data_IF_012394657344
#
_entry.id   IF_012394657344
#
_cell.length_a   1.000
_cell.length_b   1.000
_cell.length_c   1.000
_cell.angle_alpha   90.00
_cell.angle_beta   90.00
_cell.angle_gamma   90.00
#
_symmetry.space_group_name_H-M   'P 1'
#
loop_
_entity.id
_entity.type
_entity.pdbx_description
1 polymer ?
#
# COMPACT_ATOMS: atom_id res chain seq x y z
N UNK A 1 -7.47 38.96 -30.33
CA UNK A 1 -6.97 40.07 -30.29
C UNK A 1 -7.74 41.09 -31.27
N UNK A 2 -7.72 43.20 -30.38
CA UNK A 2 -7.68 43.77 -31.84
C UNK A 2 -6.31 44.06 -32.19
N UNK A 3 -6.36 44.42 -33.58
CA UNK A 3 -5.00 44.29 -34.24
C UNK A 3 -4.07 45.30 -34.04
N UNK A 4 -4.61 46.41 -33.02
CA UNK A 4 -3.94 47.62 -32.67
C UNK A 4 -2.93 47.69 -32.34
N UNK A 5 -2.87 47.16 -31.01
CA UNK A 5 -1.57 46.91 -30.21
C UNK A 5 -0.55 45.97 -30.37
N UNK A 6 -0.33 44.93 -31.51
CA UNK A 6 0.92 43.97 -31.64
C UNK A 6 2.23 44.33 -31.52
N UNK A 7 2.60 45.24 -31.91
CA UNK A 7 3.98 46.00 -32.56
C UNK A 7 4.47 46.45 -31.50
N UNK A 8 2.94 47.32 -30.38
CA UNK A 8 4.23 47.61 -28.84
C UNK A 8 4.25 46.43 -28.31
N UNK A 9 3.53 45.60 -28.27
CA UNK A 9 3.38 44.48 -27.60
C UNK A 9 4.90 43.17 -27.74
N UNK A 10 5.05 42.92 -29.34
CA UNK A 10 6.45 42.46 -29.95
C UNK A 10 7.32 43.15 -29.23
N UNK A 11 7.95 44.63 -29.65
CA UNK A 11 8.90 45.54 -29.06
C UNK A 11 8.96 45.28 -27.42
N UNK A 12 7.76 45.22 -26.36
CA UNK A 12 7.91 45.28 -25.00
C UNK A 12 8.78 43.94 -24.94
N UNK A 13 8.22 42.95 -25.50
CA UNK A 13 8.66 41.84 -25.02
C UNK A 13 10.03 41.16 -25.97
N UNK A 14 10.57 41.67 -26.85
CA UNK A 14 11.75 42.04 -27.45
C UNK A 14 12.63 42.96 -26.75
N UNK A 15 12.39 43.75 -26.24
CA UNK A 15 13.08 44.77 -25.16
C UNK A 15 13.84 44.11 -23.81
N UNK A 16 12.55 43.12 -23.28
CA UNK A 16 12.39 42.42 -21.90
C UNK A 16 13.51 41.20 -22.09
N UNK A 17 13.43 40.78 -23.35
CA UNK A 17 14.41 39.39 -23.62
C UNK A 17 15.67 40.03 -23.77
N UNK A 18 16.24 41.29 -24.33
CA UNK A 18 17.03 42.07 -25.17
C UNK A 18 18.15 42.17 -23.92
N UNK A 19 17.59 42.84 -22.83
CA UNK A 19 18.41 43.23 -21.39
C UNK A 19 18.96 42.23 -21.22
N UNK A 20 18.63 41.02 -21.47
CA UNK A 20 19.56 39.90 -20.72
C UNK A 20 20.20 38.41 -21.87
N UNK A 21 20.03 38.54 -22.86
CA UNK A 21 19.62 37.84 -24.18
C UNK A 21 20.16 38.14 -25.82
N UNK A 22 21.33 38.92 -25.81
CA UNK A 22 21.42 38.86 -27.32
C UNK A 22 20.39 38.00 -28.47
N UNK A 23 19.52 38.77 -28.94
CA UNK A 23 18.33 38.66 -29.95
C UNK A 23 19.34 38.79 -31.15
N UNK A 24 18.74 37.87 -32.05
CA UNK A 24 18.88 37.71 -33.50
C UNK A 24 18.04 37.37 -34.74
N UNK A 25 16.93 37.00 -33.78
CA UNK A 25 15.64 36.45 -34.69
C UNK A 25 14.38 36.61 -33.96
N UNK A 26 13.50 37.43 -34.48
CA UNK A 26 12.03 36.95 -33.96
C UNK A 26 11.22 36.64 -35.05
N UNK A 27 10.43 35.92 -34.55
CA UNK A 27 9.12 35.10 -34.73
C UNK A 27 7.59 35.48 -34.60
N UNK A 28 7.21 35.82 -35.07
CA UNK A 28 5.57 36.15 -34.22
C UNK A 28 4.72 35.30 -34.57
N UNK A 29 4.06 34.52 -33.67
CA UNK A 29 2.73 33.88 -34.13
C UNK A 29 1.57 34.45 -33.33
N UNK A 30 0.28 33.91 -33.67
CA UNK A 30 -0.60 34.28 -33.30
C UNK A 30 -0.96 34.33 -31.73
N UNK A 31 -0.28 33.28 -30.67
CA UNK A 31 -0.20 32.85 -29.81
C UNK A 31 1.07 32.96 -29.11
N UNK A 32 2.28 33.18 -29.53
CA UNK A 32 3.57 33.36 -28.73
C UNK A 32 4.56 33.83 -29.55
N UNK A 33 5.20 34.63 -28.96
CA UNK A 33 6.40 35.09 -29.66
C UNK A 33 7.55 34.59 -29.30
N UNK A 34 8.28 33.90 -30.54
CA UNK A 34 9.66 33.18 -30.33
C UNK A 34 10.46 34.06 -30.94
N UNK A 35 11.60 34.41 -29.69
CA UNK A 35 13.13 35.04 -30.22
C UNK A 35 14.24 34.27 -30.27
N UNK A 36 15.08 33.83 -31.35
CA UNK A 36 16.16 33.23 -31.24
C UNK A 36 17.09 34.07 -30.29
N UNK A 37 17.96 33.60 -29.83
CA UNK A 37 18.77 34.03 -29.43
C UNK A 37 20.53 33.63 -28.60
N UNK A 38 21.37 34.17 -28.40
CA UNK A 38 22.49 33.62 -28.14
C UNK A 38 22.85 33.74 -26.52
N UNK A 39 22.46 32.13 -25.92
CA UNK A 39 22.66 32.11 -24.51
C UNK A 39 23.99 31.25 -24.14
N UNK A 40 25.25 31.98 -23.30
CA UNK A 40 25.88 31.18 -22.37
C UNK A 40 25.68 30.28 -21.74
N UNK A 41 26.25 29.48 -21.61
CA UNK A 41 25.26 27.95 -20.64
C UNK A 41 25.76 28.60 -19.30
N UNK A 42 27.33 29.26 -18.74
CA UNK A 42 27.67 29.48 -18.00
C UNK A 42 26.63 30.79 -16.81
N UNK A 43 25.74 31.58 -17.74
CA UNK A 43 24.83 32.60 -17.08
C UNK A 43 23.50 32.30 -17.28
N UNK A 44 23.26 31.45 -18.15
CA UNK A 44 21.46 30.98 -18.59
C UNK A 44 20.96 30.79 -17.66
N UNK A 45 21.09 30.06 -16.59
CA UNK A 45 19.66 29.99 -15.83
C UNK A 45 19.87 31.41 -14.57
N UNK A 46 20.75 31.89 -14.29
CA UNK A 46 20.80 33.14 -13.57
C UNK A 46 19.81 34.19 -14.55
N UNK A 47 20.10 34.19 -15.43
CA UNK A 47 19.71 35.86 -16.70
C UNK A 47 18.10 35.12 -17.04
N UNK A 48 17.91 34.09 -16.96
CA UNK A 48 16.59 33.25 -17.39
C UNK A 48 15.59 33.44 -16.45
N UNK A 49 15.96 33.57 -15.03
CA UNK A 49 15.73 33.24 -13.83
C UNK A 49 14.98 35.05 -13.51
N UNK A 50 16.27 35.95 -13.23
CA UNK A 50 15.89 37.42 -13.73
C UNK A 50 14.64 37.56 -14.50
N UNK A 51 14.92 37.50 -15.60
CA UNK A 51 14.21 37.92 -17.09
C UNK A 51 13.02 37.27 -16.30
N UNK A 52 12.21 36.22 -15.76
CA UNK A 52 11.16 35.12 -15.81
C UNK A 52 11.04 35.88 -14.51
N UNK A 53 11.08 36.46 -13.34
CA UNK A 53 10.94 37.22 -12.01
C UNK A 53 10.33 38.57 -12.83
N UNK A 54 10.85 39.31 -13.98
CA UNK A 54 10.60 40.28 -14.21
C UNK A 54 9.32 40.60 -15.25
N UNK A 55 9.83 39.53 -16.06
CA UNK A 55 8.43 39.03 -16.69
C UNK A 55 6.96 38.36 -16.42
N UNK A 56 7.20 37.73 -15.03
CA UNK A 56 5.88 37.63 -14.08
C UNK A 56 5.44 38.96 -13.65
N UNK A 57 5.93 40.24 -13.55
CA UNK A 57 5.02 40.93 -13.45
C UNK A 57 4.96 42.36 -13.94
N UNK A 58 4.91 41.26 -15.71
CA UNK A 58 4.11 42.01 -16.71
C UNK A 58 3.25 41.09 -17.29
N UNK A 59 2.54 39.75 -16.12
CA UNK A 59 1.64 38.37 -16.88
C UNK A 59 2.39 37.47 -17.82
N UNK A 60 3.63 38.05 -18.29
CA UNK A 60 4.19 37.09 -19.19
C UNK A 60 5.25 36.08 -18.32
N UNK A 61 4.77 35.02 -19.23
CA UNK A 61 5.73 33.78 -19.26
C UNK A 61 6.85 33.19 -20.06
N UNK A 62 8.30 33.52 -20.00
CA UNK A 62 9.19 33.02 -21.08
C UNK A 62 9.17 31.66 -20.62
N UNK A 63 9.82 30.82 -21.99
CA UNK A 63 9.94 29.58 -21.99
C UNK A 63 11.55 29.35 -22.81
N UNK A 64 12.40 29.07 -22.29
CA UNK A 64 13.90 28.95 -22.91
C UNK A 64 14.27 26.97 -23.33
N UNK A 65 13.91 27.31 -24.64
CA UNK A 65 14.57 25.54 -24.96
C UNK A 65 15.72 26.10 -26.14
N UNK A 66 16.55 24.58 -26.01
CA UNK A 66 17.31 24.59 -27.34
C UNK A 66 17.19 23.63 -27.64
N UNK A 67 17.11 23.71 -29.25
CA UNK A 67 16.63 23.07 -30.54
C UNK A 67 17.77 23.00 -31.66
N UNK A 68 17.82 22.21 -32.23
CA UNK A 68 18.61 22.08 -33.64
C UNK A 68 19.95 23.25 -33.86
N UNK A 69 20.47 23.37 -32.41
CA UNK A 69 21.70 24.23 -32.08
C UNK A 69 21.23 25.21 -32.25
N UNK A 70 20.25 25.80 -31.45
CA UNK A 70 19.89 27.16 -31.24
C UNK A 70 18.89 27.54 -29.82
N UNK A 71 19.09 28.79 -29.34
CA UNK A 71 18.51 28.47 -28.16
C UNK A 71 17.49 29.69 -28.77
N UNK A 72 16.12 28.97 -27.98
CA UNK A 72 14.97 29.96 -28.85
C UNK A 72 13.72 30.24 -27.21
N UNK A 73 13.98 31.86 -26.85
CA UNK A 73 12.81 31.84 -25.80
C UNK A 73 11.12 32.89 -26.38
N UNK A 74 10.73 31.24 -25.76
CA UNK A 74 8.96 31.80 -26.34
C UNK A 74 8.62 32.39 -25.43
N UNK A 75 7.71 33.39 -25.68
CA UNK A 75 7.01 34.38 -24.12
C UNK A 75 5.33 34.22 -25.09
N UNK A 76 4.43 33.58 -23.79
CA UNK A 76 3.37 33.93 -23.93
C UNK A 76 2.67 34.79 -22.78
N UNK A 77 1.10 35.14 -23.25
CA UNK A 77 0.49 36.02 -21.95
C UNK A 77 0.41 35.16 -20.97
N UNK A 78 0.53 35.05 -19.95
CA UNK A 78 -0.53 34.29 -18.52
C UNK A 78 -2.10 34.75 -18.75
N UNK A 79 -2.78 34.20 -19.27
CA UNK A 79 -4.40 34.41 -19.10
C UNK A 79 -4.89 33.85 -17.75
N UNK A 80 -3.98 33.58 -16.70
CA UNK A 80 -4.24 33.27 -15.51
C UNK A 80 -4.76 34.33 -14.84
N UNK A 81 -6.04 34.87 -14.19
CA UNK A 81 -6.50 35.31 -13.20
C UNK A 81 -6.32 34.84 -11.79
N UNK A 82 -5.58 35.55 -11.39
CA UNK A 82 -5.09 35.24 -9.96
C UNK A 82 -6.60 34.96 -9.03
N UNK A 83 -7.01 34.21 -8.99
CA UNK A 83 -8.45 33.26 -8.03
C UNK A 83 -7.99 33.82 -6.56
N UNK A 84 -8.98 34.55 -6.21
CA UNK A 84 -8.43 34.66 -4.48
C UNK A 84 -8.95 33.43 -4.32
N UNK A 85 -7.86 33.04 -3.52
CA UNK A 85 -7.79 31.92 -2.43
C UNK A 85 -9.04 31.74 -1.40
N UNK A 86 -9.69 30.50 -1.70
CA UNK A 86 -10.91 30.78 -0.91
C UNK A 86 -10.38 29.40 0.59
N UNK A 87 -10.36 29.79 1.30
CA UNK A 87 -9.72 28.92 2.76
C UNK A 87 -11.08 28.47 2.93
N UNK A 88 -11.73 28.26 3.11
CA UNK A 88 -12.93 27.72 3.54
C UNK A 88 -12.93 26.13 2.93
N UNK A 89 -12.60 25.89 1.93
CA UNK A 89 -12.86 24.97 1.29
C UNK A 89 -11.74 23.86 2.01
N UNK A 90 -10.76 24.42 2.07
CA UNK A 90 -9.57 23.63 2.49
C UNK A 90 -10.11 23.26 4.13
N UNK A 91 -10.85 24.09 4.70
CA UNK A 91 -10.80 23.77 5.95
C UNK A 91 -11.86 23.32 6.30
N UNK A 92 -13.11 23.12 5.55
CA UNK A 92 -14.38 22.32 5.00
C UNK A 92 -13.52 20.61 4.82
N UNK A 93 -12.53 20.64 3.92
CA UNK A 93 -12.19 19.04 3.51
C UNK A 93 -10.92 19.01 4.82
N UNK A 94 -10.53 19.22 4.92
CA UNK A 94 -9.59 19.05 6.50
C UNK A 94 -10.89 18.25 7.72
N UNK A 95 -11.75 19.06 7.92
CA UNK A 95 -12.85 18.96 8.82
C UNK A 95 -13.67 17.36 8.68
N UNK A 96 -13.66 17.07 7.65
CA UNK A 96 -14.08 16.42 6.54
C UNK A 96 -13.33 15.30 6.78
N UNK A 97 -11.94 15.06 6.47
CA UNK A 97 -11.38 14.08 6.06
C UNK A 97 -10.95 13.81 7.77
N UNK A 98 -10.76 14.91 8.69
CA UNK A 98 -10.23 14.23 9.93
C UNK A 98 -11.82 13.30 10.58
N UNK A 99 -12.60 13.95 10.40
CA UNK A 99 -13.87 13.02 10.84
C UNK A 99 -13.67 11.34 9.81
N UNK A 100 -13.99 11.78 8.54
CA UNK A 100 -13.67 10.54 8.32
C UNK A 100 -12.83 9.45 8.61
N UNK A 101 -11.60 9.79 8.85
CA UNK A 101 -10.12 9.22 9.16
C UNK A 101 -10.12 8.81 10.44
N UNK A 102 -10.71 9.95 11.36
CA UNK A 102 -11.22 9.30 12.62
C UNK A 102 -12.24 8.02 12.76
N UNK A 103 -13.62 8.03 11.81
CA UNK A 103 -13.96 6.73 11.75
C UNK A 103 -13.46 5.52 11.40
N UNK A 104 -12.69 5.89 10.59
CA UNK A 104 -12.20 4.61 10.10
C UNK A 104 -10.92 4.19 11.10
N UNK A 105 -10.21 4.92 11.92
CA UNK A 105 -9.44 5.05 12.70
C UNK A 105 -10.40 3.90 14.33
N UNK A 106 -11.60 4.55 14.39
CA UNK A 106 -12.26 3.98 15.43
C UNK A 106 -12.99 2.40 15.23
N UNK A 107 -12.75 1.99 13.85
CA UNK A 107 -13.11 0.60 13.40
C UNK A 107 -12.05 0.01 13.92
N UNK A 108 -10.78 0.46 13.07
CA UNK A 108 -9.60 -0.35 13.69
C UNK A 108 -9.32 -0.56 15.15
N UNK A 109 -9.71 0.47 15.98
CA UNK A 109 -9.16 0.64 17.60
C UNK A 109 -9.94 -0.75 17.95
N UNK A 110 -11.04 -0.29 17.80
CA UNK A 110 -12.83 -1.27 17.83
C UNK A 110 -12.03 -3.18 17.81
N UNK A 111 -11.50 -3.17 16.32
CA UNK A 111 -10.88 -4.34 16.08
C UNK A 111 -9.52 -5.21 16.86
N UNK A 112 -9.07 -4.16 17.47
CA UNK A 112 -7.73 -4.29 17.80
C UNK A 112 -8.10 -4.66 19.69
N UNK A 113 -9.12 -4.13 19.87
CA UNK A 113 -9.44 -4.39 21.66
C UNK A 113 -10.36 -5.14 21.60
N UNK A 114 -10.99 -5.66 20.61
CA UNK A 114 -12.15 -6.93 20.65
C UNK A 114 -13.65 -6.23 21.24
N UNK A 115 -13.98 -5.05 20.75
CA UNK A 115 -14.83 -4.70 21.51
C UNK A 115 -16.18 -4.78 20.60
N UNK A 116 -16.92 -5.40 21.38
CA UNK A 116 -18.71 -5.43 20.80
C UNK A 116 -19.57 -4.36 19.90
N UNK A 117 -18.97 -2.93 20.88
CA UNK A 117 -19.59 -1.92 19.83
C UNK A 117 -18.85 -0.40 19.44
N UNK A 118 -18.73 -0.89 17.94
CA UNK A 118 -17.48 -0.12 17.07
C UNK A 118 -17.60 1.37 17.66
N UNK A 119 -18.78 1.99 17.79
CA UNK A 119 -19.35 3.54 17.93
C UNK A 119 -19.46 4.09 19.76
N UNK A 120 -18.33 3.42 20.37
CA UNK A 120 -18.09 4.18 21.53
C UNK A 120 -17.65 5.12 21.49
N UNK A 121 -17.91 6.14 22.53
CA UNK A 121 -17.37 7.43 22.79
C UNK A 121 -15.62 7.49 22.85
N UNK A 122 -15.15 6.15 23.91
CA UNK A 122 -14.10 5.55 23.98
C UNK A 122 -12.99 5.43 22.56
N UNK A 123 -14.20 4.54 21.44
CA UNK A 123 -13.06 4.16 20.47
C UNK A 123 -12.90 5.52 19.41
N UNK A 124 -13.89 6.15 19.55
CA UNK A 124 -13.76 7.27 18.99
C UNK A 124 -12.67 7.91 19.08
N UNK A 125 -12.70 8.35 20.66
CA UNK A 125 -11.22 8.74 21.19
C UNK A 125 -9.69 8.57 20.74
N UNK A 126 -10.16 6.90 20.90
CA UNK A 126 -8.24 6.28 20.64
C UNK A 126 -8.31 6.28 18.98
N UNK A 127 -9.64 6.20 18.63
CA UNK A 127 -9.47 5.95 16.96
C UNK A 127 -8.72 7.03 16.27
N UNK A 128 -9.33 8.41 17.32
CA UNK A 128 -8.42 9.82 16.38
C UNK A 128 -7.54 10.27 16.87
N UNK A 129 -6.84 9.39 18.08
CA UNK A 129 -5.52 9.72 18.82
C UNK A 129 -4.60 8.84 18.38
N UNK A 130 -4.43 7.55 17.86
CA UNK A 130 -3.63 6.46 17.91
C UNK A 130 -3.83 6.07 15.91
N UNK A 131 -4.96 6.81 15.51
CA UNK A 131 -5.02 6.37 13.75
C UNK A 131 -4.83 7.80 13.51
N UNK A 132 -6.14 8.73 13.36
CA UNK A 132 -6.14 9.55 12.65
C UNK A 132 -5.39 10.91 12.58
N UNK A 133 -4.98 11.42 13.68
CA UNK A 133 -3.89 12.36 14.44
C UNK A 133 -2.52 11.83 13.59
N UNK A 134 -1.83 10.80 14.12
CA UNK A 134 -0.69 10.74 12.86
C UNK A 134 -0.51 10.06 11.64
N UNK A 135 -1.64 9.53 10.96
CA UNK A 135 -2.06 10.01 9.97
C UNK A 135 -2.04 11.13 8.78
N UNK A 136 -2.72 11.76 9.50
CA UNK A 136 -2.97 13.18 8.92
C UNK A 136 -1.84 14.18 9.27
N UNK A 137 -1.07 13.67 10.36
CA UNK A 137 0.33 14.43 10.22
C UNK A 137 1.34 14.06 9.14
N UNK A 138 1.36 12.85 8.82
CA UNK A 138 2.40 12.83 7.80
C UNK A 138 1.76 13.00 6.60
N UNK A 139 0.41 13.01 6.07
CA UNK A 139 0.13 13.42 5.25
C UNK A 139 0.14 14.89 4.65
N UNK A 140 -0.29 15.54 6.22
CA UNK A 140 0.04 17.46 6.50
C UNK A 140 1.18 17.39 6.22
N UNK A 141 2.19 16.80 6.63
CA UNK A 141 3.60 17.24 6.52
C UNK A 141 4.44 17.17 5.39
N UNK A 142 3.74 16.29 4.38
CA UNK A 142 3.98 15.86 2.88
C UNK A 142 4.36 17.00 2.40
N UNK A 143 2.82 17.15 2.47
CA UNK A 143 2.14 18.65 1.21
C UNK A 143 2.43 20.09 2.14
N UNK A 144 2.70 20.09 3.16
CA UNK A 144 3.41 21.50 3.65
C UNK A 144 4.93 21.20 2.84
N UNK A 145 5.57 20.11 2.79
CA UNK A 145 6.90 20.48 2.61
C UNK A 145 7.35 20.42 0.98
N UNK A 146 6.06 19.78 0.61
CA UNK A 146 6.22 20.50 -1.13
C UNK A 146 5.59 22.21 -1.20
N UNK A 147 4.78 22.50 -0.11
CA UNK A 147 4.40 23.95 -0.28
C UNK A 147 5.75 24.89 0.13
N UNK A 148 6.17 24.22 0.97
CA UNK A 148 7.56 25.29 1.73
C UNK A 148 8.58 25.31 0.60
N UNK A 149 8.80 23.79 -0.18
CA UNK A 149 9.78 23.96 -1.14
C UNK A 149 9.22 24.87 -1.92
N UNK A 150 8.26 25.20 -2.40
CA UNK A 150 7.42 26.25 -4.03
C UNK A 150 7.48 27.26 -3.76
N UNK A 151 7.17 27.24 -2.07
CA UNK A 151 7.44 29.07 -1.75
C UNK A 151 9.09 29.51 -2.09
N UNK A 152 10.00 28.79 -1.46
CA UNK A 152 11.26 28.74 -1.54
C UNK A 152 11.88 29.46 -3.06
N UNK A 153 11.24 28.53 -4.27
CA UNK A 153 11.08 28.49 -5.67
C UNK A 153 10.52 29.55 -6.38
N UNK A 154 10.01 30.14 -5.66
CA UNK A 154 8.67 31.54 -6.18
C UNK A 154 8.22 30.64 -6.67
N UNK A 155 7.20 29.96 -6.63
CA UNK A 155 6.29 28.91 -7.56
C UNK A 155 4.72 29.31 -6.56
N UNK A 156 4.04 29.96 -7.37
CA UNK A 156 2.57 29.82 -6.19
C UNK A 156 1.36 28.57 -5.92
N UNK A 157 1.45 28.18 -4.89
CA UNK A 157 0.84 26.90 -4.59
C UNK A 157 -0.02 27.08 -3.68
N UNK A 158 -0.85 26.11 -3.68
CA UNK A 158 -2.60 26.25 -3.13
C UNK A 158 -1.99 25.79 -1.40
N UNK A 159 -2.62 25.94 -0.32
CA UNK A 159 -2.74 25.14 0.88
C UNK A 159 -2.92 23.82 0.72
N UNK A 160 -2.38 22.79 1.28
CA UNK A 160 -3.09 21.30 1.22
C UNK A 160 -4.63 21.45 0.88
N UNK A 161 -5.22 20.47 0.20
CA UNK A 161 -6.33 19.87 0.05
C UNK A 161 -6.49 18.65 0.64
N UNK A 162 -7.52 18.27 1.53
CA UNK A 162 -7.23 17.16 2.23
C UNK A 162 -8.60 16.16 1.42
N UNK A 163 -8.54 14.82 0.81
CA UNK A 163 -9.74 14.52 0.19
C UNK A 163 -9.66 13.27 1.19
N UNK A 164 -10.94 13.13 1.75
CA UNK A 164 -11.87 12.32 2.08
C UNK A 164 -12.13 11.15 1.64
N UNK A 165 -12.06 10.30 2.63
CA UNK A 165 -12.91 8.85 2.07
C UNK A 165 -13.48 8.02 2.83
N UNK A 166 -13.96 7.04 2.80
CA UNK A 166 -14.46 6.09 3.34
C UNK A 166 -13.63 5.19 4.25
N UNK A 167 -14.00 4.18 5.18
CA UNK A 167 -12.99 3.45 5.47
C UNK A 167 -12.89 1.96 4.52
N UNK A 168 -11.52 1.89 4.02
CA UNK A 168 -10.70 1.35 5.89
C UNK A 168 -9.26 2.41 6.02
N UNK A 169 -9.25 3.08 5.12
CA UNK A 169 -8.18 4.23 5.11
C UNK A 169 -8.76 5.43 5.57
N UNK A 170 -9.74 6.08 5.43
CA UNK A 170 -10.57 7.14 5.65
C UNK A 170 -10.16 8.61 5.06
N UNK A 171 -9.13 8.32 4.26
CA UNK A 171 -8.64 9.54 3.31
C UNK A 171 -7.90 8.88 2.05
N UNK A 172 -8.12 9.16 0.97
CA UNK A 172 -7.24 9.34 -0.74
C UNK A 172 -5.81 9.95 -0.59
N UNK A 173 -5.57 10.38 0.71
CA UNK A 173 -4.58 11.77 0.71
C UNK A 173 -4.64 12.81 0.71
N UNK A 174 -3.43 13.68 0.49
CA UNK A 174 -3.81 15.03 0.28
C UNK A 174 -3.40 15.78 -1.02
N UNK A 175 -3.45 16.78 -1.15
CA UNK A 175 -2.49 17.37 -2.82
C UNK A 175 -2.51 18.55 -2.48
N UNK A 176 -1.56 19.47 -3.01
CA UNK A 176 -1.33 20.45 -3.16
C UNK A 176 -1.60 21.06 -4.95
N UNK A 177 -1.98 22.28 -4.91
CA UNK A 177 -2.09 22.87 -6.29
C UNK A 177 -1.32 23.57 -7.21
N UNK A 178 -0.62 23.01 -7.56
CA UNK A 178 0.67 23.85 -8.37
C UNK A 178 0.38 25.14 -9.34
N UNK A 179 -0.13 26.31 -9.16
CA UNK A 179 -0.60 27.28 -10.08
C UNK A 179 0.19 27.87 -11.03
N UNK A 180 1.72 28.15 -10.69
CA UNK A 180 2.81 28.41 -11.42
C UNK A 180 3.00 27.63 -12.15
N UNK A 181 3.95 27.40 -13.17
CA UNK A 181 4.83 26.53 -14.35
C UNK A 181 6.03 26.16 -13.37
N UNK A 182 7.00 25.40 -13.63
CA UNK A 182 8.08 24.95 -13.13
C UNK A 182 9.11 25.39 -13.59
N UNK A 183 10.11 26.50 -12.63
CA UNK A 183 10.77 27.51 -13.35
C UNK A 183 11.77 26.63 -13.84
N UNK A 184 12.16 25.60 -13.83
CA UNK A 184 13.66 24.64 -13.98
C UNK A 184 13.87 23.13 -13.73
N UNK A 185 14.50 22.35 -14.55
CA UNK A 185 14.77 21.37 -14.12
C UNK A 185 14.89 20.42 -12.47
N UNK A 186 15.35 22.04 -11.73
CA UNK A 186 16.27 21.98 -10.34
C UNK A 186 15.20 22.27 -9.93
N UNK A 187 14.01 22.91 -9.78
CA UNK A 187 13.33 23.25 -8.73
C UNK A 187 12.19 21.96 -9.18
N UNK A 188 11.99 21.42 -10.45
CA UNK A 188 11.60 19.82 -10.51
C UNK A 188 11.73 19.36 -9.07
N UNK A 189 13.19 18.75 -8.98
CA UNK A 189 14.04 17.56 -8.30
C UNK A 189 13.50 17.76 -6.39
N UNK A 190 13.54 19.69 -6.47
CA UNK A 190 14.09 20.22 -4.83
C UNK A 190 12.29 20.31 -4.37
N UNK A 191 11.23 20.16 -5.07
CA UNK A 191 9.86 20.11 -4.81
C UNK A 191 9.52 19.12 -4.68
N UNK A 192 9.68 18.25 -5.57
CA UNK A 192 9.28 16.89 -5.98
C UNK A 192 9.52 16.07 -4.88
N UNK A 193 10.99 15.82 -4.41
CA UNK A 193 11.62 15.29 -3.09
C UNK A 193 11.10 15.67 -1.57
N UNK A 194 10.51 16.71 -1.81
CA UNK A 194 10.48 17.99 -0.56
C UNK A 194 9.43 17.11 0.33
N UNK A 195 8.27 16.44 -0.55
CA UNK A 195 7.05 15.68 0.01
C UNK A 195 7.75 14.65 0.50
N UNK A 196 7.66 13.65 0.00
CA UNK A 196 8.73 11.67 0.64
C UNK A 196 9.57 12.15 2.00
N UNK A 197 10.16 13.43 1.72
CA UNK A 197 11.43 13.54 2.35
C UNK A 197 10.70 13.90 3.69
N UNK A 198 9.60 14.68 4.26
CA UNK A 198 8.89 15.45 4.90
C UNK A 198 8.09 14.87 5.19
N UNK A 199 7.37 14.09 4.71
CA UNK A 199 6.44 12.68 5.21
C UNK A 199 6.86 11.55 5.77
N UNK A 200 8.39 11.35 5.67
CA UNK A 200 8.91 10.27 5.71
C UNK A 200 9.59 10.55 7.45
N UNK A 201 9.80 11.83 7.77
CA UNK A 201 10.64 12.47 8.72
C UNK A 201 9.10 12.38 10.11
N UNK A 202 8.27 12.92 9.51
CA UNK A 202 7.13 12.46 10.47
C UNK A 202 6.82 10.82 10.28
N UNK A 203 7.13 10.49 9.50
CA UNK A 203 6.77 8.67 9.33
C UNK A 203 7.82 7.77 10.01
N UNK A 204 8.63 8.46 9.90
CA UNK A 204 10.21 7.19 10.77
C UNK A 204 9.38 7.40 13.23
N UNK A 205 9.42 8.51 12.95
CA UNK A 205 8.65 8.21 14.67
C UNK A 205 7.68 7.77 15.35
N UNK A 206 6.00 8.29 13.95
CA UNK A 206 5.42 7.34 14.13
C UNK A 206 5.45 5.73 14.30
N UNK A 207 6.54 5.23 12.94
CA UNK A 207 6.37 3.92 12.85
C UNK A 207 7.09 3.40 14.50
N UNK A 208 8.22 3.97 14.53
CA UNK A 208 8.50 3.66 16.14
C UNK A 208 7.86 3.47 17.51
N UNK A 209 7.12 4.40 17.50
CA UNK A 209 6.24 4.94 18.21
C UNK A 209 4.89 3.57 18.38
N UNK A 210 4.54 3.54 17.15
CA UNK A 210 3.69 2.67 16.87
C UNK A 210 4.36 0.92 17.15
N UNK A 211 5.22 0.31 16.78
CA UNK A 211 5.70 -0.51 16.90
C UNK A 211 6.21 -0.38 18.71
N UNK A 212 6.46 0.27 19.54
CA UNK A 212 6.38 0.11 20.80
C UNK A 212 5.43 -0.42 21.63
N UNK A 213 4.37 0.47 20.60
CA UNK A 213 2.61 0.45 21.23
C UNK A 213 2.72 -1.30 20.76
N UNK A 214 3.03 -1.45 19.88
CA UNK A 214 2.76 -2.87 19.62
C UNK A 214 2.92 -3.86 20.45
N UNK A 215 4.75 -3.72 20.46
CA UNK A 215 5.03 -4.07 21.38
C UNK A 215 4.44 -4.38 22.93
N UNK A 216 4.11 -3.83 23.41
CA UNK A 216 3.37 -3.43 24.80
C UNK A 216 2.28 -3.92 24.73
N UNK A 217 1.89 -4.32 23.32
CA UNK A 217 0.18 -4.77 23.40
C UNK A 217 -0.82 -6.20 23.91
N UNK A 218 -1.51 -6.73 22.93
CA UNK A 218 -1.63 -7.56 23.37
C UNK A 218 -1.35 -8.86 22.63
N UNK A 219 -0.96 -10.27 22.48
CA UNK A 219 -0.76 -11.10 21.64
C UNK A 219 -2.09 -10.96 21.07
N UNK A 220 -1.84 -11.49 19.59
CA UNK A 220 -3.27 -12.42 18.32
C UNK A 220 -3.12 -13.52 18.38
N UNK A 221 -3.99 -14.22 20.09
CA UNK A 221 -3.90 -15.35 20.25
C UNK A 221 -5.36 -15.94 20.01
N UNK A 222 -5.31 -17.64 18.92
CA UNK A 222 -6.70 -18.04 18.63
C UNK A 222 -6.89 -18.09 17.11
N UNK A 223 -7.60 -19.43 16.97
CA UNK A 223 -7.67 -19.53 15.34
C UNK A 223 -8.11 -18.42 14.51
N UNK A 224 -7.49 -18.54 12.91
CA UNK A 224 -8.18 -17.89 12.50
C UNK A 224 -9.71 -17.90 11.71
N UNK A 225 -10.25 -17.20 12.15
CA UNK A 225 -12.03 -17.55 11.39
C UNK A 225 -11.64 -17.63 9.74
N UNK A 226 -12.98 -18.87 9.82
CA UNK A 226 -13.24 -18.90 8.42
C UNK A 226 -13.52 -18.29 7.12
N UNK A 227 -13.67 -17.07 7.38
CA UNK A 227 -13.16 -15.76 6.37
C UNK A 227 -12.14 -15.48 6.32
N UNK A 228 -10.64 -16.01 6.94
CA UNK A 228 -9.43 -15.73 6.83
C UNK A 228 -9.29 -14.30 7.44
N UNK A 229 -8.00 -13.88 7.75
CA UNK A 229 -7.21 -12.86 8.13
C UNK A 229 -6.61 -12.01 7.38
N UNK A 230 -6.75 -10.22 7.05
CA UNK A 230 -5.91 -9.91 6.37
C UNK A 230 -4.81 -9.38 6.95
N UNK A 231 -3.49 -9.63 6.41
CA UNK A 231 -2.14 -9.87 6.66
C UNK A 231 -1.34 -8.29 5.92
N UNK A 232 -0.95 -7.89 6.57
CA UNK A 232 -0.41 -6.61 5.35
C UNK A 232 1.34 -7.32 5.91
N UNK A 233 1.63 -6.36 4.81
CA UNK A 233 3.67 -6.88 4.11
C UNK A 233 4.41 -5.62 4.65
N UNK A 234 5.37 -6.17 4.94
CA UNK A 234 6.26 -5.01 6.12
C UNK A 234 7.26 -4.36 5.21
N UNK A 235 7.23 -3.13 5.01
CA UNK A 235 8.48 -2.52 3.63
C UNK A 235 9.41 -2.90 4.04
N UNK A 236 10.69 -2.84 3.55
CA UNK A 236 11.85 -3.23 4.22
C UNK A 236 12.29 -1.68 5.26
N UNK A 237 12.04 -0.45 5.09
CA UNK A 237 12.48 -0.02 5.90
C UNK A 237 11.87 -0.04 7.14
N UNK A 238 10.36 -0.41 7.38
CA UNK A 238 9.70 -0.77 8.59
C UNK A 238 10.14 -1.86 8.87
N UNK A 239 10.87 -2.93 8.55
CA UNK A 239 11.35 -3.98 8.79
C UNK A 239 12.64 -3.48 9.50
N UNK A 240 13.81 -2.83 9.29
CA UNK A 240 14.80 -2.06 9.49
C UNK A 240 14.25 -1.47 10.95
N UNK A 241 13.08 -0.63 11.29
CA UNK A 241 13.15 0.00 12.17
C UNK A 241 12.43 -0.81 13.16
N UNK A 242 11.54 -1.96 12.95
CA UNK A 242 11.25 -3.20 14.12
C UNK A 242 12.31 -3.79 14.58
N UNK A 243 13.47 -3.42 13.59
CA UNK A 243 15.24 -4.52 14.56
C UNK A 243 15.27 -3.53 15.97
N UNK A 244 14.86 -2.51 16.03
CA UNK A 244 15.24 -1.34 17.45
C UNK A 244 14.41 -1.75 18.15
N UNK A 245 12.77 -2.35 17.89
CA UNK A 245 12.14 -2.71 18.67
C UNK A 245 11.64 -4.29 19.02
N UNK A 246 12.04 -4.54 20.36
CA UNK A 246 11.97 -6.39 20.78
C UNK A 246 10.35 -6.50 21.07
N UNK A 247 9.52 -7.62 19.79
CA UNK A 247 8.28 -7.82 19.91
C UNK A 247 8.63 -9.44 19.57
N UNK A 248 7.32 -9.91 20.74
CA UNK A 248 7.03 -11.29 20.84
C UNK A 248 6.57 -11.77 19.46
N UNK A 249 6.50 -12.85 19.14
CA UNK A 249 5.94 -13.69 17.78
C UNK A 249 4.70 -13.22 17.75
N UNK A 250 3.75 -12.88 16.69
CA UNK A 250 2.32 -13.08 16.95
C UNK A 250 1.81 -11.85 17.62
N UNK A 251 2.35 -10.77 17.78
CA UNK A 251 1.70 -8.94 18.35
C UNK A 251 0.51 -8.71 17.35
N UNK A 252 -0.53 -8.06 18.13
CA UNK A 252 -1.80 -7.33 17.31
C UNK A 252 -0.73 -6.06 16.98
N UNK A 253 -0.74 -5.62 15.50
CA UNK A 253 -0.75 -4.48 15.05
C UNK A 253 -1.15 -3.16 15.90
N UNK A 254 -0.98 -2.36 16.42
CA UNK A 254 -1.35 -1.37 16.63
C UNK A 254 -1.62 -0.19 15.99
N UNK A 255 -2.76 0.44 16.17
CA UNK A 255 -3.48 1.60 14.62
C UNK A 255 -2.05 2.60 14.49
N UNK A 256 -1.46 2.65 15.34
CA UNK A 256 -0.14 3.65 15.43
C UNK A 256 0.78 3.50 14.08
N UNK A 257 1.42 2.39 14.20
CA UNK A 257 1.93 1.52 14.03
C UNK A 257 1.37 1.05 12.41
N UNK A 258 0.01 0.51 12.02
CA UNK A 258 -0.93 0.80 11.17
C UNK A 258 -0.66 2.23 10.07
N UNK A 259 -0.81 3.35 10.99
CA UNK A 259 -1.03 4.44 10.16
C UNK A 259 0.91 4.66 10.04
N UNK A 260 2.01 4.59 10.31
CA UNK A 260 3.18 4.56 9.81
C UNK A 260 3.45 3.74 8.70
N UNK A 261 2.46 2.63 8.60
CA UNK A 261 2.59 1.59 7.45
C UNK A 261 2.21 2.59 5.97
N UNK A 262 0.75 2.93 6.34
CA UNK A 262 0.13 3.43 5.18
C UNK A 262 1.22 4.52 4.68
N UNK A 263 1.41 5.48 5.87
CA UNK A 263 2.62 6.53 5.47
C UNK A 263 3.67 5.96 4.17
N UNK A 264 4.64 5.53 4.65
CA UNK A 264 5.32 4.44 4.04
C UNK A 264 4.92 4.02 2.44
N UNK A 265 4.07 3.68 2.56
CA UNK A 265 2.63 2.89 1.28
C UNK A 265 2.57 4.29 0.77
N UNK A 266 2.26 5.48 0.71
CA UNK A 266 1.60 6.76 0.25
C UNK A 266 2.98 7.47 -0.34
N UNK A 267 4.21 7.40 0.55
CA UNK A 267 5.32 7.85 0.03
C UNK A 267 6.11 6.84 -0.87
N UNK A 268 6.10 6.02 -1.08
CA UNK A 268 6.25 4.86 -1.95
C UNK A 268 5.42 4.91 -3.62
N UNK A 269 4.47 5.43 -3.57
CA UNK A 269 3.16 5.69 -4.32
C UNK A 269 3.67 7.05 -5.21
N UNK A 270 4.25 7.94 -4.09
CA UNK A 270 4.34 9.45 -4.88
C UNK A 270 5.41 9.08 -5.28
N UNK A 271 6.36 8.53 -4.80
CA UNK A 271 7.90 8.48 -5.46
C UNK A 271 7.50 7.69 -6.75
N UNK A 272 6.94 6.87 -7.26
CA UNK A 272 6.52 6.25 -8.42
C UNK A 272 7.32 7.32 -9.86
N UNK A 273 8.18 7.08 -10.41
CA UNK A 273 8.78 7.95 -11.39
C UNK A 273 7.62 7.97 -12.85
N UNK A 274 6.18 8.44 -12.61
CA UNK A 274 5.57 8.43 -13.86
C UNK A 274 4.51 9.80 -13.32
N UNK A 275 4.10 10.44 -14.66
CA UNK A 275 3.10 10.99 -14.73
C UNK A 275 3.39 12.52 -13.93
N UNK A 276 2.37 13.15 -13.12
CA UNK A 276 2.49 14.33 -12.19
C UNK A 276 3.04 13.72 -10.94
N UNK A 277 3.30 12.46 -10.30
CA UNK A 277 3.72 11.99 -9.15
C UNK A 277 4.94 13.03 -8.64
N UNK A 278 5.18 12.94 -7.29
CA UNK A 278 6.09 13.28 -6.56
C UNK A 278 7.65 12.51 -7.57
N UNK A 279 7.61 11.56 -7.37
CA UNK A 279 8.85 10.71 -8.95
C UNK A 279 8.99 11.08 -9.61
N UNK A 280 8.00 11.60 -10.48
CA UNK A 280 7.40 12.14 -11.83
C UNK A 280 8.46 13.49 -12.25
N UNK A 281 8.17 14.29 -10.80
CA UNK A 281 8.78 15.51 -10.85
C UNK A 281 10.34 15.01 -10.51
N UNK A 282 10.66 14.20 -10.17
CA UNK A 282 12.23 14.21 -9.77
C UNK A 282 12.66 13.41 -11.34
N UNK A 283 11.98 12.46 -11.74
CA UNK A 283 12.68 12.04 -12.78
C UNK A 283 12.70 13.04 -13.94
N UNK A 284 11.75 13.55 -14.19
CA UNK A 284 11.31 14.58 -15.20
C UNK A 284 12.99 16.01 -14.90
N UNK A 285 12.84 15.92 -13.73
CA UNK A 285 14.26 16.97 -13.28
C UNK A 285 15.45 16.27 -13.75
N UNK A 286 15.55 15.32 -13.47
CA UNK A 286 17.14 14.73 -13.38
C UNK A 286 17.37 13.99 -15.00
N UNK A 287 16.01 13.36 -15.38
CA UNK A 287 16.70 12.51 -17.13
C UNK A 287 16.21 13.78 -18.16
N UNK A 288 15.45 14.77 -17.85
CA UNK A 288 14.82 15.37 -19.16
C UNK A 288 13.67 14.61 -19.58
N UNK A 289 13.24 14.88 -21.24
CA UNK A 289 12.16 14.38 -21.59
C UNK A 289 12.21 13.14 -21.92
N UNK A 290 13.63 12.24 -21.53
CA UNK A 290 13.91 10.88 -21.08
C UNK A 290 12.83 10.28 -20.50
N UNK A 291 13.04 10.94 -19.38
CA UNK A 291 11.48 10.59 -18.25
C UNK A 291 10.83 9.74 -18.87
N UNK A 292 10.04 10.18 -19.74
CA UNK A 292 8.76 9.57 -20.25
C UNK A 292 8.87 7.91 -20.38
N UNK A 293 10.23 7.56 -20.51
CA UNK A 293 10.10 6.23 -20.71
C UNK A 293 9.79 5.46 -19.30
N UNK A 294 10.76 6.14 -18.71
CA UNK A 294 10.43 5.93 -17.35
C UNK A 294 9.10 5.31 -16.58
N UNK A 295 8.15 6.69 -16.89
CA UNK A 295 6.83 7.04 -17.20
C UNK A 295 6.03 5.27 -17.76
N UNK A 296 6.75 5.38 -18.82
CA UNK A 296 5.49 3.98 -19.29
C UNK A 296 5.80 3.01 -18.88
N UNK A 297 7.35 2.40 -18.65
CA UNK A 297 7.78 1.24 -17.39
C UNK A 297 7.34 1.36 -16.20
N UNK A 298 6.94 2.54 -15.46
CA UNK A 298 6.46 2.42 -13.92
C UNK A 298 5.01 1.89 -14.38
N UNK A 299 4.17 2.59 -15.50
CA UNK A 299 2.84 1.91 -15.90
C UNK A 299 2.75 0.44 -16.54
N UNK A 300 3.59 -0.01 -16.89
CA UNK A 300 3.85 -0.92 -17.02
C UNK A 300 4.14 -2.41 -16.11
N UNK A 301 4.88 -1.42 -15.04
CA UNK A 301 5.14 -2.65 -13.91
C UNK A 301 4.06 -2.65 -13.41
N UNK A 302 3.44 -1.36 -13.20
CA UNK A 302 2.01 -1.41 -12.21
C UNK A 302 0.86 -2.59 -12.51
N UNK A 303 1.02 -2.27 -14.22
CA UNK A 303 0.19 -3.69 -14.78
C UNK A 303 0.56 -4.89 -14.81
N UNK A 304 1.42 -5.25 -14.71
CA UNK A 304 1.79 -6.33 -14.30
C UNK A 304 1.66 -7.24 -12.72
N UNK A 305 2.13 -5.83 -12.05
CA UNK A 305 1.23 -6.09 -10.20
C UNK A 305 0.60 -6.56 -9.92
N UNK A 306 -0.37 -5.80 -10.98
CA UNK A 306 -2.14 -6.07 -10.44
C UNK A 306 -2.03 -7.89 -10.59
N UNK A 307 -1.27 -8.97 -10.83
CA UNK A 307 -1.27 -10.25 -11.06
C UNK A 307 -1.21 -10.61 -9.34
N UNK A 308 -0.24 -9.66 -8.67
CA UNK A 308 -0.15 -9.92 -6.85
C UNK A 308 -0.70 -9.04 -5.99
N UNK A 309 -1.08 -8.38 -6.72
CA UNK A 309 -2.37 -7.50 -5.64
C UNK A 309 -3.07 -6.19 -6.56
N UNK A 310 -4.72 -6.90 -6.72
CA UNK A 310 -5.26 -5.90 -7.33
C UNK A 310 -5.59 -4.36 -7.10
N UNK A 311 -5.43 -4.25 -6.10
CA UNK A 311 -5.04 -2.32 -5.58
C UNK A 311 -4.14 -1.55 -6.68
N UNK A 312 -3.42 -2.99 -7.24
CA UNK A 312 -2.52 -2.03 -8.37
C UNK A 312 -3.28 -1.44 -9.61
N UNK A 313 -4.19 -2.33 -9.83
CA UNK A 313 -5.37 -1.57 -11.05
C UNK A 313 -5.36 -0.62 -10.87
N UNK A 314 -6.11 0.02 -9.53
CA UNK A 314 -6.79 1.01 -9.28
C UNK A 314 -5.72 2.05 -9.72
N UNK A 315 -4.24 2.06 -8.84
CA UNK A 315 -2.97 3.03 -9.20
C UNK A 315 -2.47 3.22 -10.72
N UNK A 316 -2.42 1.97 -11.48
CA UNK A 316 -2.34 2.04 -13.10
C UNK A 316 -3.52 2.91 -13.67
N UNK A 317 -5.14 2.79 -13.46
CA UNK A 317 -5.60 3.36 -13.84
C UNK A 317 -5.56 4.68 -13.70
N UNK A 318 -5.31 5.50 -12.36
CA UNK A 318 -4.85 6.81 -11.82
C UNK A 318 -3.93 7.36 -12.22
N UNK A 319 -3.02 6.65 -13.12
CA UNK A 319 -1.76 7.45 -13.26
C UNK A 319 -1.82 7.15 -14.82
N UNK A 320 -2.61 6.56 -14.89
CA UNK A 320 -3.21 6.62 -16.67
C UNK A 320 -3.94 7.70 -16.76
N UNK A 321 -4.96 7.85 -16.27
CA UNK A 321 -6.12 9.54 -16.22
C UNK A 321 -5.40 10.51 -15.74
N UNK A 322 -4.63 10.71 -15.13
CA UNK A 322 -3.48 12.08 -14.46
C UNK A 322 -2.38 12.41 -16.00
N UNK A 323 -2.14 10.88 -17.09
CA UNK A 323 -1.44 10.98 -17.99
C UNK A 323 0.34 10.42 -17.97
N UNK A 324 1.08 9.91 -18.43
CA UNK A 324 2.52 9.01 -18.29
C UNK A 324 3.43 10.00 -18.46
N UNK A 325 2.99 11.57 -19.44
CA UNK A 325 4.13 12.60 -19.91
C UNK A 325 3.92 13.56 -18.37
N UNK A 326 5.33 13.98 -18.01
CA UNK A 326 5.19 14.97 -16.98
C UNK A 326 5.75 16.63 -17.99
N UNK A 327 4.96 17.07 -17.70
CA UNK A 327 5.03 18.81 -18.61
C UNK A 327 6.39 19.53 -18.70
N UNK A 328 6.96 19.85 -19.72
CA UNK A 328 8.12 20.28 -19.70
C UNK A 328 8.51 21.99 -18.21
N UNK A 329 9.35 22.18 -17.98
CA UNK A 329 9.57 23.11 -17.22
C UNK A 329 9.94 24.60 -18.18
N UNK A 330 10.07 25.77 -17.49
CA UNK A 330 9.75 27.05 -18.31
C UNK A 330 11.78 26.94 -18.75
N UNK A 331 12.66 26.41 -17.65
CA UNK A 331 13.84 26.28 -17.88
C UNK A 331 14.54 24.79 -17.91
N UNK A 332 14.41 23.50 -19.55
CA UNK A 332 14.89 22.78 -19.47
C UNK A 332 16.27 22.68 -19.95
N UNK A 333 16.98 23.83 -20.22
CA UNK A 333 18.36 23.82 -20.80
C UNK A 333 19.41 23.46 -19.63
N UNK A 334 19.42 24.29 -18.80
CA UNK A 334 20.18 24.67 -17.89
C UNK A 334 20.77 22.89 -17.14
N UNK A 335 21.92 23.07 -16.50
CA UNK A 335 22.55 22.07 -15.92
C UNK A 335 22.17 21.91 -14.61
N UNK A 336 21.80 20.39 -14.08
CA UNK A 336 21.87 20.21 -12.60
C UNK A 336 23.15 20.55 -11.70
N UNK A 337 23.18 21.07 -10.38
CA UNK A 337 24.24 20.76 -9.50
C UNK A 337 24.11 19.23 -8.98
N UNK A 338 25.36 19.31 -8.51
CA UNK A 338 25.62 18.14 -8.12
C UNK A 338 24.43 17.51 -6.77
N UNK A 339 24.58 18.61 -6.10
CA UNK A 339 23.52 18.50 -4.72
C UNK A 339 21.96 17.80 -4.92
N UNK A 340 21.61 18.81 -6.10
CA UNK A 340 20.34 18.02 -6.74
C UNK A 340 20.26 16.56 -7.26
N UNK A 341 21.21 16.49 -8.07
CA UNK A 341 21.24 15.27 -8.63
C UNK A 341 21.35 14.04 -7.24
N UNK A 342 22.16 14.22 -6.05
CA UNK A 342 22.14 13.35 -5.13
C UNK A 342 20.33 13.31 -3.72
N UNK A 343 19.87 14.52 -4.52
CA UNK A 343 18.49 14.32 -3.54
C UNK A 343 17.72 13.27 -4.52
N UNK A 344 17.55 13.79 -5.79
CA UNK A 344 16.71 12.98 -6.96
C UNK A 344 17.31 11.51 -6.19
N UNK A 345 18.56 11.00 -6.68
CA UNK A 345 18.88 9.54 -5.57
C UNK A 345 18.76 9.30 -4.61
N UNK A 346 18.39 10.19 -3.92
CA UNK A 346 18.41 9.75 -2.55
C UNK A 346 16.31 9.33 -2.34
N UNK A 347 15.52 9.90 -3.32
CA UNK A 347 14.41 9.77 -3.99
C UNK A 347 14.16 8.15 -4.03
N UNK A 348 15.10 7.91 -4.76
CA UNK A 348 15.25 6.53 -5.54
C UNK A 348 15.40 5.21 -4.81
N UNK A 349 16.15 5.69 -3.78
CA UNK A 349 16.21 4.89 -2.35
C UNK A 349 15.44 4.72 -1.62
N UNK A 350 14.67 6.06 -1.01
CA UNK A 350 13.65 6.00 -0.40
C UNK A 350 12.09 5.17 -0.76
N UNK A 351 12.20 5.19 -2.41
CA UNK A 351 10.93 4.60 -3.06
C UNK A 351 11.41 3.06 -2.87
N UNK A 352 12.85 2.74 -2.87
CA UNK A 352 13.20 1.28 -2.78
C UNK A 352 12.85 0.41 -1.50
N UNK A 353 13.11 1.68 -0.68
CA UNK A 353 13.17 1.32 1.05
C UNK A 353 11.41 1.36 1.55
N UNK A 354 10.79 2.10 0.85
CA UNK A 354 9.06 1.98 1.24
C UNK A 354 8.38 1.37 0.54
N UNK A 355 8.54 1.16 -0.82
CA UNK A 355 8.16 0.32 -1.65
C UNK A 355 7.73 -1.53 -1.20
N UNK A 356 6.38 -2.06 -1.22
CA UNK A 356 6.16 -3.21 -1.20
C UNK A 356 5.27 -3.91 -1.85
N UNK A 357 5.71 -4.93 -3.06
CA UNK A 357 5.06 -5.26 -4.19
C UNK A 357 3.73 -6.19 -3.52
N UNK A 358 3.20 -6.36 -2.80
CA UNK A 358 2.33 -6.78 -2.35
C UNK A 358 1.91 -6.47 -0.91
N UNK A 359 1.22 -5.22 -0.78
CA UNK A 359 0.64 -4.54 0.73
C UNK A 359 0.02 -5.19 1.67
N UNK A 360 -0.84 -6.11 0.93
CA UNK A 360 -2.09 -6.61 1.29
C UNK A 360 -2.32 -8.18 1.33
N UNK A 361 -2.03 -8.91 2.02
CA UNK A 361 -2.29 -10.81 1.37
C UNK A 361 -3.32 -11.25 2.69
N UNK A 362 -4.36 -12.14 1.83
CA UNK A 362 -5.34 -12.76 2.79
C UNK A 362 -4.71 -14.15 3.16
N UNK A 363 -4.43 -14.25 4.95
CA UNK A 363 -4.12 -15.76 5.43
C UNK A 363 -5.40 -16.44 4.96
N UNK A 364 -5.64 -17.17 4.04
CA UNK A 364 -6.83 -18.97 4.94
C UNK A 364 -7.20 -19.45 5.89
N UNK A 365 -7.89 -19.37 6.16
CA UNK A 365 -8.26 -20.90 6.93
C UNK A 365 -7.61 -22.04 6.68
N UNK A 366 -6.73 -22.98 7.25
CA UNK A 366 -6.43 -24.36 7.30
C UNK A 366 -6.81 -24.83 8.12
N UNK A 367 -7.91 -25.82 7.76
CA UNK A 367 -8.60 -27.05 8.35
C UNK A 367 -7.17 -28.36 8.33
N UNK A 368 -6.29 -28.15 8.19
CA UNK A 368 -5.13 -29.26 8.17
C UNK A 368 -5.62 -30.09 9.60
N UNK A 369 -5.39 -31.20 9.51
CA UNK A 369 -5.33 -32.43 10.54
C UNK A 369 -4.43 -33.63 10.31
N UNK A 370 -3.52 -33.79 11.22
CA UNK A 370 -3.05 -34.84 11.01
C UNK A 370 -3.63 -36.40 11.95
N UNK A 371 -3.54 -37.72 11.45
CA UNK A 371 -4.03 -39.03 12.21
C UNK A 371 -3.63 -40.01 12.10
N UNK A 372 -3.39 -40.53 13.34
CA UNK A 372 -2.06 -41.64 14.01
C UNK A 372 -3.54 -42.54 14.83
N UNK A 373 -2.90 -43.73 14.45
CA UNK A 373 -3.58 -45.10 14.71
C UNK A 373 -2.69 -45.12 16.22
N UNK A 374 -2.89 -45.36 17.36
CA UNK A 374 -1.43 -45.73 18.85
C UNK A 374 -2.12 -47.08 18.67
N UNK A 375 -0.53 -47.77 18.76
CA UNK A 375 -0.54 -49.23 18.63
C UNK A 375 -0.54 -50.39 17.32
N UNK A 376 -0.81 -49.21 16.24
CA UNK A 376 -0.59 -49.73 14.73
C UNK A 376 -2.11 -50.05 14.17
N UNK A 377 -1.82 -50.41 13.20
CA UNK A 377 -2.77 -50.66 11.89
C UNK A 377 -3.54 -52.13 11.74
N UNK A 378 -2.92 -52.76 12.59
CA UNK A 378 -3.29 -54.07 12.86
C UNK A 378 -3.51 -54.82 13.58
N UNK A 379 -4.61 -55.52 14.03
CA UNK A 379 -4.57 -56.00 15.29
C UNK A 379 -5.04 -57.95 15.30
N UNK A 380 -4.77 -58.43 16.56
CA UNK A 380 -5.29 -59.92 16.31
C UNK A 380 -6.14 -59.88 17.64
N UNK A 381 -7.71 -60.75 16.98
CA UNK A 381 -8.52 -61.05 18.18
C UNK A 381 -9.46 -61.66 18.02
N UNK A 382 -9.65 -62.85 19.07
CA UNK A 382 -10.76 -63.39 19.49
C UNK A 382 -11.90 -63.56 18.85
N UNK A 383 -12.43 -64.75 18.23
CA UNK A 383 -13.68 -64.81 17.50
C UNK A 383 -14.69 -64.64 18.89
N UNK A 384 -15.99 -63.82 18.41
CA UNK A 384 -16.69 -63.05 19.69
C UNK A 384 -16.19 -62.54 20.66
N UNK A 385 -15.21 -61.72 20.26
CA UNK A 385 -14.83 -60.67 21.21
C UNK A 385 -14.88 -58.74 20.48
N UNK A 386 -14.47 -58.06 21.11
CA UNK A 386 -14.67 -56.62 20.74
C UNK A 386 -13.01 -56.02 20.43
N UNK A 387 -12.74 -55.91 19.77
CA UNK A 387 -11.60 -54.82 19.59
C UNK A 387 -11.87 -53.24 19.48
N UNK A 388 -11.02 -52.68 20.21
CA UNK A 388 -10.63 -51.15 20.20
C UNK A 388 -9.33 -50.47 19.99
N UNK A 389 -10.00 -49.79 18.41
CA UNK A 389 -8.51 -48.50 18.06
C UNK A 389 -8.52 -47.53 18.63
N UNK A 390 -7.76 -47.02 18.96
CA UNK A 390 -7.50 -45.77 19.64
C UNK A 390 -7.00 -44.58 18.46
N UNK A 391 -7.24 -43.49 18.24
CA UNK A 391 -7.39 -42.54 17.13
C UNK A 391 -7.09 -41.59 17.56
N UNK A 392 -5.31 -40.95 17.21
CA UNK A 392 -5.68 -39.49 17.74
C UNK A 392 -5.68 -38.86 16.29
N UNK A 393 -6.44 -37.47 16.44
CA UNK A 393 -6.24 -36.80 15.39
C UNK A 393 -6.18 -35.37 16.03
N UNK A 394 -5.03 -34.73 15.58
CA UNK A 394 -4.36 -33.58 15.70
C UNK A 394 -4.47 -32.44 14.69
N UNK A 395 -5.32 -31.39 15.40
CA UNK A 395 -5.06 -29.87 13.98
C UNK A 395 -4.13 -29.30 14.17
N UNK A 396 -3.51 -29.55 12.94
CA UNK A 396 -2.03 -29.09 12.25
C UNK A 396 -2.60 -27.61 11.53
N UNK A 397 -3.73 -27.45 11.55
CA UNK A 397 -4.00 -26.05 10.76
C UNK A 397 -4.12 -24.83 11.63
N UNK A 398 -4.36 -23.97 11.02
CA UNK A 398 -4.40 -22.55 11.68
C UNK A 398 -6.34 -21.77 12.12
N UNK A 399 -6.87 -22.73 12.29
CA UNK A 399 -7.89 -22.62 12.26
C UNK A 399 -8.67 -23.41 13.23
N UNK A 400 -9.59 -23.36 13.59
CA UNK A 400 -10.86 -24.47 14.16
C UNK A 400 -11.59 -25.14 13.56
N UNK A 401 -11.49 -26.54 13.68
CA UNK A 401 -12.40 -27.24 12.34
C UNK A 401 -13.65 -28.57 12.88
N UNK A 402 -14.70 -28.44 12.09
CA UNK A 402 -15.33 -29.60 12.15
C UNK A 402 -14.40 -30.81 11.62
N UNK A 403 -14.64 -31.95 12.36
CA UNK A 403 -14.29 -33.20 11.92
C UNK A 403 -15.34 -34.25 11.84
N UNK A 404 -15.38 -34.72 10.65
CA UNK A 404 -16.38 -35.87 10.38
C UNK A 404 -15.57 -37.12 10.33
N UNK A 405 -15.38 -38.14 10.77
CA UNK A 405 -15.00 -39.06 11.00
C UNK A 405 -15.87 -40.24 10.43
N UNK A 406 -15.64 -41.57 9.57
CA UNK A 406 -16.58 -42.42 9.00
C UNK A 406 -15.81 -43.89 8.77
N UNK A 407 -16.70 -44.53 9.23
CA UNK A 407 -16.39 -46.15 8.73
C UNK A 407 -16.89 -46.98 7.41
N UNK A 408 -15.94 -47.33 6.64
CA UNK A 408 -16.40 -47.59 5.38
C UNK A 408 -15.72 -48.92 5.39
N UNK A 409 -16.55 -50.41 4.60
CA UNK A 409 -15.96 -51.18 4.04
C UNK A 409 -16.28 -52.44 5.29
N UNK A 410 -17.11 -51.77 5.87
CA UNK A 410 -17.53 -53.12 7.18
C UNK A 410 -18.19 -54.03 6.36
N UNK A 411 -17.66 -55.57 6.77
CA UNK A 411 -18.12 -56.74 6.51
C UNK A 411 -19.53 -56.87 7.02
N UNK A 412 -20.41 -57.74 5.61
CA UNK A 412 -21.57 -58.44 6.34
C UNK A 412 -21.36 -59.20 7.20
N UNK A 413 -22.29 -58.85 8.97
CA UNK A 413 -22.26 -59.49 10.13
C UNK A 413 -21.19 -58.61 11.21
N UNK A 414 -20.65 -57.79 10.58
CA UNK A 414 -19.79 -56.97 11.74
C UNK A 414 -20.36 -55.85 11.96
N UNK A 415 -20.18 -55.13 13.44
CA UNK A 415 -20.47 -53.93 14.00
C UNK A 415 -19.19 -53.11 13.93
N UNK A 416 -19.16 -51.96 13.92
CA UNK A 416 -18.14 -50.66 13.86
C UNK A 416 -18.86 -49.58 14.36
N UNK A 417 -18.24 -48.96 15.56
CA UNK A 417 -18.39 -47.39 15.91
C UNK A 417 -17.53 -46.97 16.43
N UNK A 418 -17.77 -45.47 16.53
CA UNK A 418 -16.97 -44.54 16.95
C UNK A 418 -17.60 -43.65 18.12
N UNK A 419 -17.07 -43.34 18.70
CA UNK A 419 -17.10 -42.30 19.94
C UNK A 419 -15.54 -41.41 20.39
N UNK A 420 -15.87 -40.53 21.42
CA UNK A 420 -14.85 -40.14 21.63
C UNK A 420 -14.33 -40.57 23.04
N UNK A 421 -13.07 -40.86 23.14
CA UNK A 421 -12.56 -41.65 24.12
C UNK A 421 -13.10 -41.02 25.33
N UNK A 422 -13.23 -39.84 25.40
CA UNK A 422 -14.15 -39.50 27.29
C UNK A 422 -15.21 -39.26 26.97
N UNK A 423 -16.06 -40.20 25.69
CA UNK A 423 -17.91 -40.59 26.08
C UNK A 423 -17.73 -41.41 26.68
N UNK A 424 -19.04 -42.11 26.61
CA UNK A 424 -19.46 -43.87 27.10
C UNK A 424 -19.85 -44.68 25.65
N UNK A 425 -19.62 -45.90 25.40
CA UNK A 425 -20.35 -46.79 24.57
C UNK A 425 -21.75 -46.81 23.78
N UNK A 426 -22.63 -45.97 24.43
CA UNK A 426 -24.16 -45.62 24.27
C UNK A 426 -24.13 -44.38 23.28
N UNK A 427 -23.03 -43.47 23.03
CA UNK A 427 -22.60 -42.53 22.36
C UNK A 427 -21.84 -43.09 20.99
N UNK A 428 -21.74 -44.34 20.35
CA UNK A 428 -21.56 -44.73 19.35
C UNK A 428 -21.94 -44.81 18.30
N UNK A 429 -21.46 -44.12 16.89
CA UNK A 429 -21.97 -44.29 15.82
C UNK A 429 -21.13 -44.45 14.45
N UNK A 430 -21.89 -44.68 13.55
CA UNK A 430 -21.57 -44.86 12.39
C UNK A 430 -20.69 -43.93 11.74
N UNK A 431 -21.06 -42.48 11.66
CA UNK A 431 -20.23 -41.74 11.61
C UNK A 431 -19.97 -40.38 12.51
N UNK A 432 -18.82 -40.09 13.27
CA UNK A 432 -18.78 -39.44 14.78
C UNK A 432 -18.64 -37.80 13.99
N UNK A 433 -18.88 -36.79 14.36
CA UNK A 433 -18.27 -35.75 13.97
C UNK A 433 -18.36 -34.54 15.43
N UNK A 434 -16.88 -34.15 15.74
CA UNK A 434 -16.74 -33.46 16.55
C UNK A 434 -16.09 -32.52 16.46
N UNK A 435 -16.14 -31.31 17.06
CA UNK A 435 -14.91 -30.11 17.20
C UNK A 435 -14.02 -30.35 17.56
N UNK A 436 -12.34 -29.89 16.59
CA UNK A 436 -11.07 -30.21 16.58
C UNK A 436 -10.67 -28.75 16.82
N UNK A 437 -10.33 -28.28 18.03
CA UNK A 437 -10.12 -26.43 18.34
C UNK A 437 -8.63 -26.51 17.63
N UNK A 438 -7.96 -25.84 17.58
CA UNK A 438 -6.79 -24.78 17.10
C UNK A 438 -5.85 -25.04 17.95
N UNK A 439 -4.77 -25.49 18.07
CA UNK A 439 -3.41 -25.86 18.62
C UNK A 439 -4.33 -28.00 19.81
N UNK A 440 -5.40 -28.11 19.60
CA UNK A 440 -6.20 -29.30 20.19
C UNK A 440 -5.91 -30.88 19.66
N UNK A 441 -5.91 -31.58 20.25
CA UNK A 441 -5.94 -33.21 19.82
C UNK A 441 -7.30 -33.88 20.20
N UNK A 442 -7.78 -34.60 19.55
CA UNK A 442 -8.63 -35.43 20.20
C UNK A 442 -7.92 -36.50 19.74
N UNK A 443 -9.10 -37.81 21.01
CA UNK A 443 -8.64 -38.83 21.02
C UNK A 443 -9.96 -39.58 20.54
N UNK A 444 -10.13 -40.69 19.70
CA UNK A 444 -11.40 -41.50 19.05
C UNK A 444 -11.25 -42.78 18.90
N UNK A 445 -12.25 -43.36 19.80
CA UNK A 445 -12.36 -44.68 20.30
C UNK A 445 -12.89 -45.69 18.72
N UNK A 446 -11.98 -45.99 18.28
CA UNK A 446 -13.02 -46.91 17.38
C UNK A 446 -13.42 -48.43 17.99
N UNK A 447 -14.38 -48.68 18.08
CA UNK A 447 -14.67 -50.46 18.38
C UNK A 447 -15.49 -51.25 17.55
N UNK A 448 -14.86 -52.81 17.09
CA UNK A 448 -15.09 -53.06 16.44
C UNK A 448 -15.55 -54.54 17.12
N UNK A 449 -16.63 -54.86 16.63
CA UNK A 449 -17.39 -56.12 17.40
C UNK A 449 -17.26 -57.72 16.42
N UNK A 450 -16.18 -58.42 16.48
CA UNK A 450 -16.12 -59.25 15.40
C UNK A 450 -17.79 -60.36 15.96
N UNK A 451 -17.87 -61.17 14.96
CA UNK A 451 -18.96 -62.33 15.19
C UNK A 451 -18.48 -63.97 15.81
N UNK A 452 -18.75 -65.00 16.40
CA UNK A 452 -17.78 -65.85 16.95
C UNK A 452 -18.50 -67.09 15.68
N UNK A 453 -18.45 -66.87 14.48
CA UNK A 453 -18.22 -67.88 14.00
C UNK A 453 -17.31 -67.66 12.45
N UNK A 454 -16.44 -66.28 12.69
CA UNK A 454 -15.12 -66.21 11.37
C UNK A 454 -14.06 -66.47 11.46
N UNK A 455 -13.02 -66.80 11.08
CA UNK A 455 -11.34 -66.68 11.13
C UNK A 455 -11.14 -66.43 9.65
N UNK A 456 -11.23 -65.44 9.62
CA UNK A 456 -10.49 -64.37 8.41
C UNK A 456 -9.94 -62.86 9.12
N UNK A 457 -9.08 -62.40 7.96
CA UNK A 457 -8.83 -61.14 8.06
C UNK A 457 -9.48 -60.32 7.18
N UNK A 458 -10.05 -58.99 8.00
CA UNK A 458 -10.81 -57.75 7.26
C UNK A 458 -9.83 -56.48 7.61
N UNK A 459 -10.09 -56.29 6.32
CA UNK A 459 -9.99 -54.44 6.25
C UNK A 459 -11.12 -53.23 6.14
N UNK A 460 -10.84 -52.68 7.28
CA UNK A 460 -11.59 -51.28 7.76
C UNK A 460 -11.23 -49.92 7.40
N UNK A 461 -11.89 -49.08 6.60
CA UNK A 461 -10.92 -48.17 6.29
C UNK A 461 -11.71 -46.88 6.94
N UNK A 462 -11.02 -46.52 7.97
CA UNK A 462 -11.51 -45.51 8.49
C UNK A 462 -11.54 -43.85 7.51
N UNK A 463 -12.37 -43.05 7.10
CA UNK A 463 -12.06 -42.37 6.48
C UNK A 463 -12.37 -40.59 7.16
N UNK A 464 -11.81 -39.82 7.32
CA UNK A 464 -11.57 -39.04 8.50
C UNK A 464 -11.31 -37.24 7.19
N UNK A 465 -12.80 -36.81 7.05
CA UNK A 465 -13.19 -35.20 6.49
C UNK A 465 -13.25 -34.06 7.25
N UNK A 466 -12.46 -33.25 7.05
CA UNK A 466 -12.45 -31.84 7.45
C UNK A 466 -12.83 -30.73 6.81
N UNK A 467 -13.44 -29.66 5.97
CA UNK A 467 -13.72 -28.50 5.11
C UNK A 467 -13.02 -29.01 4.10
N UNK A 468 -13.30 -30.05 3.83
CA UNK A 468 -12.57 -30.67 2.13
C UNK A 468 -11.37 -31.53 2.24
N UNK A 469 -10.71 -31.18 3.14
CA UNK A 469 -9.58 -32.79 3.19
C UNK A 469 -10.01 -33.82 3.86
N UNK A 470 -10.04 -34.46 2.95
CA UNK A 470 -9.80 -36.21 3.29
C UNK A 470 -8.19 -36.86 3.68
N UNK A 471 -8.54 -37.81 4.76
CA UNK A 471 -7.77 -38.44 5.15
C UNK A 471 -8.34 -39.87 5.54
N UNK A 472 -7.47 -40.97 4.33
CA UNK A 472 -8.65 -42.50 5.26
C UNK A 472 -6.95 -43.14 5.60
N UNK A 473 -7.62 -44.23 6.80
CA UNK A 473 -6.09 -45.02 7.02
C UNK A 473 -7.15 -46.59 6.96
N UNK A 474 -6.18 -47.38 6.83
CA UNK A 474 -6.88 -48.83 6.80
C UNK A 474 -6.72 -49.63 7.82
N UNK A 475 -7.47 -50.23 8.67
CA UNK A 475 -7.13 -51.01 9.23
C UNK A 475 -7.55 -52.03 9.35
N UNK A 476 -6.65 -53.50 9.71
CA UNK A 476 -6.86 -54.83 9.51
C UNK A 476 -7.02 -55.21 10.38
N UNK A 477 -8.07 -56.16 10.77
CA UNK A 477 -8.44 -57.05 11.71
C UNK A 477 -8.40 -58.25 11.42
N UNK A 478 -7.60 -59.22 12.12
CA UNK A 478 -7.47 -60.87 12.21
C UNK A 478 -7.99 -61.43 12.93
N UNK A 479 -8.82 -62.03 12.94
CA UNK A 479 -9.39 -63.11 13.85
C UNK A 479 -8.89 -64.53 13.58
N UNK A 480 -7.87 -65.03 14.98
CA UNK A 480 -7.22 -65.97 15.21
C UNK A 480 -8.24 -66.89 16.47
#
# INVERSE_FOLDING_TARGET
>A
MPAEDLPAYVEQVRSLVAKRFPVYEVKVSYDAIRLLVRADESTLDKNFEEMRKEMKGHGLVPLINYSKGEHTVTVVRSNRVKKPVNLWINRILLAVTFVTTTLAGTLLWSEYVGAENWLTAENIFYGALFFAVPLMAILGVHELSHYVASKRHGVDASLPYFIPSIPPFGTFGAFISMRDPMPNRKALVDIGIAGPLGGLAVTIPVALIGLYLTANGHSVEGPIGDSGVMAIMIQPLYQLLALFVPMADSMALHPTAFAAWVGFLVTAINLLPVGQLDGGHVARGLFGEKAVYLGYATFALLAIMTIFYDGWFLFAMLVFLLGLKHPAPLNDVSKLDKRTVVLGLAGLVVLAATFVPQPITTIAPDHSFEMNVLGGNATTVAAGSSVEFTILVNNTGNTDSQVRMAIEGIPANWTASLYLSNGTSSDATNVLIFPLDFEDRASVTLMVNVPADVSLTRDLTLVTTASGIERSELLSVTVA
#
